data_IF_930259354232
#
_entry.id   IF_930259354232
#
_cell.length_a   1.000
_cell.length_b   1.000
_cell.length_c   1.000
_cell.angle_alpha   90.00
_cell.angle_beta   90.00
_cell.angle_gamma   90.00
#
_symmetry.space_group_name_H-M   'P 1'
#
loop_
_entity.id
_entity.type
_entity.pdbx_description
1 polymer ?
#
# COMPACT_ATOMS: atom_id res chain seq x y z
N UNK A 1 -22.30 21.86 10.23
CA UNK A 1 -21.26 22.14 8.97
C UNK A 1 -21.96 22.22 7.51
N UNK A 2 -21.40 23.28 6.90
CA UNK A 2 -21.46 23.48 5.43
C UNK A 2 -21.50 21.77 4.67
N UNK A 3 -22.33 22.16 3.79
CA UNK A 3 -22.47 20.77 2.38
C UNK A 3 -21.04 21.55 1.71
N UNK A 4 -20.68 19.94 0.95
CA UNK A 4 -19.62 20.26 0.08
C UNK A 4 -19.62 21.03 -1.30
N UNK A 5 -18.68 21.52 -1.47
CA UNK A 5 -19.15 22.30 -2.71
C UNK A 5 -17.98 21.48 -3.68
N UNK A 6 -18.87 20.64 -4.55
CA UNK A 6 -17.96 19.58 -5.82
C UNK A 6 -17.36 20.33 -6.28
N UNK A 7 -16.44 20.49 -6.83
CA UNK A 7 -15.54 21.02 -8.24
C UNK A 7 -16.23 20.21 -9.62
N UNK A 8 -16.23 21.04 -10.51
CA UNK A 8 -16.78 20.35 -11.68
C UNK A 8 -15.76 20.48 -13.22
N UNK A 9 -14.56 20.85 -12.88
CA UNK A 9 -13.51 21.22 -13.77
C UNK A 9 -12.87 19.93 -14.11
N UNK A 10 -11.19 20.40 -14.38
CA UNK A 10 -10.26 19.39 -14.71
C UNK A 10 -9.92 18.29 -13.56
N UNK A 11 -9.72 17.39 -13.50
CA UNK A 11 -9.47 16.31 -12.26
C UNK A 11 -8.00 15.74 -12.52
N UNK A 12 -7.55 15.87 -11.78
CA UNK A 12 -6.18 14.90 -12.04
C UNK A 12 -5.80 14.27 -10.46
N UNK A 13 -5.44 13.31 -10.61
CA UNK A 13 -4.72 11.77 -9.59
C UNK A 13 -6.32 12.16 -8.39
N UNK A 14 -7.66 12.08 -9.19
CA UNK A 14 -8.44 12.45 -8.02
C UNK A 14 -8.86 13.67 -7.20
N UNK A 15 -7.84 15.02 -7.37
CA UNK A 15 -8.00 16.12 -6.85
C UNK A 15 -8.62 16.75 -8.48
N UNK A 16 -8.99 18.27 -7.76
CA UNK A 16 -9.58 19.10 -8.53
C UNK A 16 -8.47 20.26 -9.27
N UNK A 17 -8.47 20.67 -10.30
CA UNK A 17 -7.36 21.88 -10.91
C UNK A 17 -7.76 23.09 -11.45
N UNK A 18 -7.30 23.83 -11.04
CA UNK A 18 -7.29 24.97 -11.78
C UNK A 18 -5.72 25.94 -12.17
N UNK A 19 -6.34 26.76 -12.87
CA UNK A 19 -4.96 27.99 -12.60
C UNK A 19 -5.81 29.53 -12.60
N UNK A 20 -5.12 30.41 -11.72
CA UNK A 20 -5.74 31.46 -11.03
C UNK A 20 -4.13 32.10 -10.39
N UNK A 21 -4.35 33.67 -11.68
CA UNK A 21 -3.13 34.25 -11.59
C UNK A 21 -1.97 33.50 -11.99
N UNK A 22 -2.63 33.03 -13.06
CA UNK A 22 -1.20 32.56 -13.90
C UNK A 22 -0.42 31.60 -13.07
N UNK A 23 -1.01 30.42 -12.00
CA UNK A 23 -0.12 29.69 -11.41
C UNK A 23 -1.73 28.47 -11.60
N UNK A 24 -0.75 27.40 -11.93
CA UNK A 24 -1.70 26.01 -11.84
C UNK A 24 -1.75 25.17 -11.18
N UNK A 25 -2.34 25.16 -9.98
CA UNK A 25 -2.34 24.00 -8.53
C UNK A 25 -3.63 23.52 -8.33
N UNK A 26 -4.07 22.59 -7.19
CA UNK A 26 -4.76 21.72 -6.72
C UNK A 26 -6.29 23.22 -6.77
N UNK A 27 -7.63 23.23 -7.16
CA UNK A 27 -8.68 23.75 -7.22
C UNK A 27 -8.97 24.11 -5.52
N UNK A 28 -8.78 22.76 -4.82
CA UNK A 28 -8.98 23.38 -3.16
C UNK A 28 -8.15 24.38 -2.51
N UNK A 29 -6.87 24.55 -3.28
CA UNK A 29 -5.77 25.42 -2.52
C UNK A 29 -6.02 26.67 -2.46
N UNK A 30 -6.44 27.06 -4.31
CA UNK A 30 -7.05 28.31 -4.53
C UNK A 30 -8.20 28.84 -3.72
N UNK A 31 -9.30 28.15 -3.61
CA UNK A 31 -10.24 28.24 -2.93
C UNK A 31 -9.69 28.65 -1.50
N UNK A 32 -8.80 28.11 -0.78
CA UNK A 32 -8.83 28.25 0.35
C UNK A 32 -7.78 29.80 0.81
N UNK A 33 -7.06 29.64 -0.08
CA UNK A 33 -6.08 31.27 -0.17
C UNK A 33 -7.13 32.27 -0.91
N UNK A 34 -8.29 32.20 -1.86
CA UNK A 34 -9.20 33.11 -2.26
C UNK A 34 -10.21 33.46 -0.76
N UNK A 35 -10.72 32.40 -0.44
CA UNK A 35 -11.05 33.16 0.61
C UNK A 35 -10.79 33.13 2.41
N UNK A 36 -9.29 33.13 2.54
CA UNK A 36 -8.38 33.28 3.77
C UNK A 36 -7.97 35.08 2.73
N UNK A 37 -7.70 35.12 2.31
CA UNK A 37 -7.21 36.88 1.08
C UNK A 37 -5.49 36.46 1.09
N UNK A 38 -5.12 35.48 1.22
CA UNK A 38 -3.91 35.41 0.88
C UNK A 38 -3.37 34.87 0.00
N UNK A 39 -2.22 34.81 -0.28
CA UNK A 39 -1.18 34.56 -1.69
C UNK A 39 -0.79 32.93 -1.27
N UNK A 40 -0.53 31.74 -2.89
CA UNK A 40 0.12 30.48 -3.26
C UNK A 40 1.34 30.35 -2.42
N UNK A 41 2.14 31.73 -2.06
CA UNK A 41 3.38 31.77 -1.64
C UNK A 41 3.02 31.37 -0.21
N UNK A 42 2.22 32.06 0.61
CA UNK A 42 2.19 31.99 1.67
C UNK A 42 2.06 30.91 2.49
N UNK A 43 1.45 29.83 1.75
CA UNK A 43 1.20 28.23 1.78
C UNK A 43 2.50 27.35 1.23
N UNK A 44 3.14 27.96 1.03
CA UNK A 44 4.31 27.56 0.39
C UNK A 44 5.44 26.04 1.56
N UNK A 45 5.23 25.24 0.63
CA UNK A 45 5.67 23.83 1.95
C UNK A 45 4.68 23.86 2.85
N UNK A 46 3.27 23.86 2.77
CA UNK A 46 2.32 23.65 3.55
C UNK A 46 1.20 22.68 2.37
N UNK A 47 0.20 21.88 3.64
CA UNK A 47 -0.60 21.29 2.84
C UNK A 47 -2.10 21.48 3.03
N UNK A 48 -2.97 21.46 1.89
CA UNK A 48 -4.23 21.71 2.76
C UNK A 48 -4.68 20.46 2.40
N UNK A 49 -5.76 20.49 3.72
CA UNK A 49 -6.23 19.05 4.04
C UNK A 49 -7.35 19.12 3.52
N UNK A 50 -8.32 18.23 3.64
CA UNK A 50 -9.93 18.10 3.99
C UNK A 50 -10.33 17.32 5.46
N UNK A 51 -11.37 17.87 5.98
CA UNK A 51 -11.91 17.29 6.75
C UNK A 51 -13.00 16.35 6.69
N UNK A 52 -13.78 16.21 5.10
CA UNK A 52 -14.96 15.90 4.81
C UNK A 52 -14.36 15.15 3.59
N UNK A 53 -12.97 14.40 3.35
CA UNK A 53 -12.84 13.57 2.95
C UNK A 53 -12.77 13.19 1.22
N UNK A 54 -13.56 14.32 1.02
CA UNK A 54 -13.70 14.61 -0.66
C UNK A 54 -13.01 15.66 -1.34
N UNK A 55 -11.39 14.54 -2.11
CA UNK A 55 -11.08 15.13 -2.69
C UNK A 55 -11.35 16.41 -4.16
N UNK A 56 -12.85 16.50 -4.20
CA UNK A 56 -13.04 17.04 -5.35
C UNK A 56 -13.86 18.29 -4.24
N UNK A 57 -13.94 18.48 -3.00
CA UNK A 57 -14.67 19.53 -2.23
C UNK A 57 -13.88 20.76 -2.44
N UNK A 58 -14.32 21.89 -2.42
CA UNK A 58 -13.67 22.98 -2.72
C UNK A 58 -14.26 23.84 -2.03
N UNK A 59 -15.17 23.44 -0.80
CA UNK A 59 -15.67 24.45 -0.05
C UNK A 59 -14.61 24.90 1.34
N UNK A 60 -14.39 26.43 1.28
CA UNK A 60 -13.07 26.49 2.09
C UNK A 60 -13.38 26.45 3.74
N UNK A 61 -14.80 25.92 4.11
CA UNK A 61 -15.05 25.72 5.57
C UNK A 61 -14.88 24.35 5.52
N UNK A 62 -14.39 23.17 4.51
CA UNK A 62 -13.57 22.05 5.31
C UNK A 62 -12.31 21.85 4.71
N UNK A 63 -11.67 22.86 4.15
CA UNK A 63 -10.37 23.27 4.41
C UNK A 63 -9.28 23.35 5.51
N UNK A 64 -8.58 22.69 5.58
CA UNK A 64 -7.79 23.01 7.08
C UNK A 64 -6.06 23.07 6.33
N UNK A 65 -5.39 23.81 6.46
CA UNK A 65 -4.03 24.55 6.93
C UNK A 65 -2.69 23.29 7.52
N UNK A 66 -2.06 22.40 7.10
CA UNK A 66 -1.55 21.62 7.91
C UNK A 66 -0.21 21.06 7.22
N UNK A 67 0.62 20.29 7.81
CA UNK A 67 1.87 19.63 7.91
C UNK A 67 1.70 18.25 6.85
N UNK A 68 2.86 18.06 6.41
CA UNK A 68 3.23 16.94 5.90
C UNK A 68 3.03 15.36 7.24
N UNK A 69 3.41 16.00 8.02
CA UNK A 69 3.26 15.23 9.25
C UNK A 69 1.49 14.77 9.68
N UNK A 70 0.86 16.34 9.55
CA UNK A 70 -0.59 16.05 10.01
C UNK A 70 -1.44 15.50 8.56
N UNK A 71 -0.56 15.22 7.59
CA UNK A 71 -1.67 14.91 6.90
C UNK A 71 -1.99 13.12 6.77
N UNK A 72 -0.18 12.71 7.29
CA UNK A 72 0.34 11.38 8.16
C UNK A 72 -0.62 10.79 8.74
N UNK A 73 -0.68 11.67 9.65
CA UNK A 73 -1.78 11.22 11.16
C UNK A 73 -3.01 10.95 10.75
N UNK A 74 -3.86 11.87 9.57
CA UNK A 74 -4.79 11.82 9.52
C UNK A 74 -5.28 10.16 8.31
N UNK A 75 -4.68 10.25 8.02
CA UNK A 75 -4.10 8.70 6.85
C UNK A 75 -4.45 7.58 8.14
N UNK A 76 -3.92 7.83 9.13
CA UNK A 76 -3.82 6.37 9.91
C UNK A 76 -5.14 6.47 11.24
N UNK A 77 -5.45 7.52 12.06
CA UNK A 77 -6.84 8.25 11.89
C UNK A 77 -8.03 7.45 11.44
N UNK A 78 -8.07 7.73 9.99
CA UNK A 78 -8.84 7.43 9.19
C UNK A 78 -8.77 5.80 8.34
N UNK A 79 -7.88 5.34 8.91
CA UNK A 79 -7.29 3.72 8.61
C UNK A 79 -7.29 3.74 6.95
N UNK A 80 -6.51 5.10 6.67
CA UNK A 80 -5.79 4.91 5.12
C UNK A 80 -4.68 4.25 4.83
N UNK A 81 -3.84 3.72 5.78
CA UNK A 81 -2.70 3.25 5.02
C UNK A 81 -3.00 2.37 4.58
N UNK A 82 -1.74 2.26 3.56
CA UNK A 82 -1.65 0.65 2.38
C UNK A 82 -1.37 -0.27 3.80
N UNK A 83 -2.09 -1.24 3.90
CA UNK A 83 -1.21 -2.32 4.35
C UNK A 83 -0.66 -3.07 3.88
N UNK A 84 0.38 -3.82 4.50
CA UNK A 84 1.50 -4.69 3.47
C UNK A 84 0.64 -6.17 3.57
N UNK A 85 0.94 -6.58 2.71
CA UNK A 85 0.26 -7.72 2.02
C UNK A 85 0.92 -8.95 3.08
N UNK A 86 0.43 -9.74 3.78
CA UNK A 86 0.52 -10.85 4.57
C UNK A 86 1.70 -11.50 3.79
N UNK A 87 3.02 -12.18 4.25
CA UNK A 87 4.06 -12.90 3.62
C UNK A 87 3.65 -13.85 3.17
N UNK A 88 2.56 -14.80 3.74
CA UNK A 88 1.87 -15.85 3.31
C UNK A 88 1.68 -15.84 2.50
N UNK A 89 0.64 -14.86 1.92
CA UNK A 89 -0.09 -14.32 0.76
C UNK A 89 0.90 -13.78 -0.40
N UNK A 90 2.02 -13.40 -0.51
CA UNK A 90 2.43 -13.41 -1.24
C UNK A 90 3.57 -14.51 -1.85
N UNK A 91 3.72 -15.47 -0.79
CA UNK A 91 4.20 -16.84 -1.18
C UNK A 91 3.14 -17.27 -1.91
N UNK A 92 2.17 -18.06 -1.51
CA UNK A 92 1.11 -18.25 -1.75
C UNK A 92 0.62 -18.12 -3.32
N UNK A 93 0.36 -16.56 -3.73
CA UNK A 93 0.48 -16.00 -5.13
C UNK A 93 1.55 -16.65 -6.09
N UNK A 94 3.03 -16.05 -5.77
CA UNK A 94 3.70 -16.76 -6.46
C UNK A 94 3.77 -18.37 -6.59
N UNK A 95 3.94 -18.94 -5.97
CA UNK A 95 3.74 -20.43 -6.07
C UNK A 95 2.40 -20.74 -6.93
N UNK A 96 1.28 -20.12 -7.00
CA UNK A 96 0.05 -20.77 -7.62
C UNK A 96 0.24 -20.07 -9.29
N UNK A 97 0.81 -18.84 -9.40
CA UNK A 97 0.94 -18.20 -10.63
C UNK A 97 1.39 -18.87 -11.66
N UNK A 98 0.63 -19.07 -12.45
CA UNK A 98 0.85 -19.49 -14.31
C UNK A 98 0.22 -18.58 -15.42
N UNK A 99 1.35 -18.69 -15.62
CA UNK A 99 1.50 -17.19 -17.12
C UNK A 99 0.06 -17.50 -18.03
N UNK A 100 -0.71 -16.60 -18.43
CA UNK A 100 -1.68 -17.06 -19.26
C UNK A 100 -2.98 -17.85 -18.86
N UNK A 101 -2.45 -18.55 -17.40
CA UNK A 101 -3.82 -19.06 -16.86
C UNK A 101 -5.01 -18.37 -16.78
N UNK A 102 -6.57 -18.58 -16.87
CA UNK A 102 -7.77 -17.74 -16.47
C UNK A 102 -7.82 -18.00 -14.91
N UNK A 103 -7.47 -19.34 -14.73
CA UNK A 103 -7.72 -20.08 -13.22
C UNK A 103 -6.84 -19.30 -12.45
N UNK A 104 -5.13 -19.61 -12.90
CA UNK A 104 -4.15 -18.93 -12.20
C UNK A 104 -3.09 -17.95 -12.52
N UNK A 105 -3.88 -17.18 -13.17
CA UNK A 105 -3.23 -15.94 -13.64
C UNK A 105 -3.77 -14.43 -12.82
N UNK A 106 -2.82 -13.74 -12.82
CA UNK A 106 -2.92 -12.62 -12.04
C UNK A 106 -4.54 -12.01 -11.85
N UNK A 107 -5.73 -12.04 -12.48
CA UNK A 107 -6.76 -11.61 -12.02
C UNK A 107 -7.68 -12.38 -11.37
N UNK A 108 -7.19 -13.71 -11.29
CA UNK A 108 -8.08 -15.26 -10.39
C UNK A 108 -7.65 -15.02 -9.07
N UNK A 109 -5.93 -14.72 -9.25
CA UNK A 109 -5.62 -14.57 -7.90
C UNK A 109 -5.92 -13.69 -6.90
N UNK A 110 -5.90 -12.52 -7.84
CA UNK A 110 -6.47 -10.76 -7.01
C UNK A 110 -7.65 -11.55 -6.56
N UNK A 111 -8.70 -12.13 -7.06
CA UNK A 111 -10.20 -12.40 -6.61
C UNK A 111 -9.90 -13.52 -5.20
N UNK A 112 -9.18 -14.67 -5.72
CA UNK A 112 -8.73 -15.66 -4.97
C UNK A 112 -8.32 -15.06 -3.47
N UNK A 113 -7.42 -14.28 -2.83
CA UNK A 113 -6.45 -13.36 -2.19
C UNK A 113 -7.26 -12.21 -1.41
N UNK A 114 -8.27 -11.35 -2.16
CA UNK A 114 -8.73 -10.03 -2.04
C UNK A 114 -8.13 -9.03 -2.23
N UNK A 115 -6.79 -9.16 -3.27
CA UNK A 115 -5.85 -8.31 -3.41
C UNK A 115 -6.40 -7.34 -4.65
N UNK A 116 -5.57 -5.86 -5.09
CA UNK A 116 -5.37 -6.02 -6.37
C UNK A 116 -5.08 -6.25 -7.51
N UNK A 117 -5.64 -6.64 -8.79
CA UNK A 117 -4.37 -7.43 -10.07
C UNK A 117 -3.14 -6.26 -10.44
N UNK A 118 -3.79 -4.92 -10.34
CA UNK A 118 -1.89 -4.54 -10.09
C UNK A 118 -1.10 -5.52 -8.91
N UNK A 119 -1.01 -5.03 -7.68
CA UNK A 119 -0.51 -5.63 -6.80
C UNK A 119 -0.06 -7.19 -6.92
N UNK A 120 -0.97 -7.73 -7.43
CA UNK A 120 -0.31 -9.26 -7.71
C UNK A 120 0.72 -9.13 -8.92
N UNK A 121 0.76 -8.32 -10.03
CA UNK A 121 1.42 -8.03 -11.10
C UNK A 121 2.88 -7.58 -10.34
N UNK A 122 2.57 -6.63 -9.32
CA UNK A 122 3.93 -6.33 -8.66
C UNK A 122 4.56 -7.15 -7.59
N UNK A 123 4.19 -8.22 -7.43
CA UNK A 123 4.27 -9.01 -6.66
C UNK A 123 5.43 -10.58 -7.85
N UNK A 124 4.14 -10.77 -8.74
CA UNK A 124 5.06 -11.26 -9.43
C UNK A 124 6.62 -10.49 -9.91
N UNK A 125 6.46 -9.53 -10.84
CA UNK A 125 7.93 -8.41 -11.20
C UNK A 125 8.37 -8.29 -10.05
N UNK A 126 8.31 -8.41 -9.22
CA UNK A 126 9.06 -8.15 -7.76
C UNK A 126 9.27 -7.00 -7.37
N UNK A 127 8.63 -6.08 -7.56
CA UNK A 127 8.61 -4.55 -7.71
C UNK A 127 7.77 -4.31 -6.13
N UNK A 128 7.17 -5.06 -5.77
CA UNK A 128 6.64 -4.89 -4.42
C UNK A 128 7.36 -5.24 -3.12
N UNK A 129 8.51 -5.56 -3.56
CA UNK A 129 8.92 -6.19 -2.13
C UNK A 129 9.87 -5.63 -1.03
N UNK A 130 10.19 -4.11 -1.54
CA UNK A 130 10.76 -3.70 -0.82
C UNK A 130 10.75 -2.94 0.28
N UNK A 131 9.69 -3.53 0.87
CA UNK A 131 9.44 -3.00 2.09
C UNK A 131 9.36 -4.51 3.02
N UNK A 132 9.81 -5.60 2.98
CA UNK A 132 9.48 -6.89 3.54
C UNK A 132 10.83 -6.85 4.33
N UNK A 133 11.00 -7.51 5.67
CA UNK A 133 12.32 -7.06 6.64
C UNK A 133 11.66 -8.59 7.18
N UNK A 134 12.45 -8.95 8.27
CA UNK A 134 13.14 -10.08 9.00
C UNK A 134 12.21 -10.07 10.48
N UNK A 135 11.55 -8.76 10.70
CA UNK A 135 10.67 -8.11 11.78
C UNK A 135 9.22 -8.57 11.18
N UNK A 136 8.97 -8.73 9.51
CA UNK A 136 7.11 -9.31 9.42
C UNK A 136 7.29 -10.34 10.26
N UNK A 137 5.99 -10.89 10.46
CA UNK A 137 5.68 -12.23 10.95
C UNK A 137 4.54 -13.03 10.23
N UNK A 138 5.01 -14.24 10.56
CA UNK A 138 4.57 -15.09 9.35
C UNK A 138 3.75 -16.64 9.98
N UNK A 139 2.92 -16.86 9.62
CA UNK A 139 1.86 -17.71 9.91
C UNK A 139 2.65 -18.89 9.62
N UNK A 140 3.07 -20.24 10.59
CA UNK A 140 3.47 -21.42 9.96
C UNK A 140 3.38 -22.49 10.60
N UNK A 141 2.98 -23.83 10.90
CA UNK A 141 2.84 -24.96 11.75
C UNK A 141 1.99 -24.64 12.97
N UNK A 142 0.82 -23.63 12.71
CA UNK A 142 -0.27 -23.49 13.92
C UNK A 142 0.29 -22.31 14.60
N UNK A 143 1.80 -21.90 14.34
CA UNK A 143 2.15 -20.38 15.23
C UNK A 143 2.13 -19.39 13.89
N UNK A 144 1.79 -17.71 14.68
CA UNK A 144 2.07 -16.65 14.00
C UNK A 144 3.52 -16.14 14.85
N UNK A 145 4.30 -16.00 14.39
CA UNK A 145 5.86 -15.57 14.80
C UNK A 145 6.44 -14.46 13.93
N UNK A 146 7.35 -13.57 14.44
CA UNK A 146 8.37 -13.09 13.37
C UNK A 146 9.10 -13.61 12.69
N UNK A 147 9.85 -13.93 11.62
CA UNK A 147 10.94 -14.48 10.76
C UNK A 147 12.02 -14.38 11.68
N UNK A 148 12.27 -13.62 12.13
CA UNK A 148 13.39 -13.33 13.49
C UNK A 148 13.60 -14.02 14.31
N UNK A 149 12.09 -14.41 15.05
CA UNK A 149 11.80 -15.55 15.97
C UNK A 149 11.58 -16.90 15.60
N UNK A 150 11.22 -17.26 14.42
CA UNK A 150 11.39 -18.45 13.81
C UNK A 150 12.95 -18.75 13.84
N UNK A 151 13.49 -17.88 12.86
CA UNK A 151 15.04 -18.30 13.07
C UNK A 151 15.74 -18.93 14.28
N UNK A 152 14.98 -18.48 15.90
CA UNK A 152 15.42 -19.45 17.24
C UNK A 152 14.86 -20.58 17.39
N UNK A 153 13.63 -20.52 16.65
CA UNK A 153 12.76 -22.01 16.76
C UNK A 153 13.22 -23.25 16.41
N UNK A 154 13.04 -24.33 17.26
CA UNK A 154 13.70 -25.93 17.20
C UNK A 154 13.04 -26.11 15.91
N UNK A 155 12.23 -25.87 15.23
CA UNK A 155 12.20 -26.32 14.02
C UNK A 155 12.29 -25.40 12.93
N UNK A 156 13.33 -24.56 12.93
CA UNK A 156 14.07 -24.28 12.00
C UNK A 156 15.53 -24.30 11.53
N UNK A 157 15.48 -24.57 10.61
CA UNK A 157 17.05 -25.07 9.96
C UNK A 157 17.94 -23.99 9.02
N UNK A 158 17.16 -22.95 9.39
CA UNK A 158 17.73 -21.88 8.33
C UNK A 158 17.86 -20.59 8.59
N UNK A 159 18.78 -19.66 8.15
CA UNK A 159 18.45 -18.07 8.85
C UNK A 159 17.28 -17.39 8.65
N UNK A 160 16.73 -16.24 9.22
CA UNK A 160 16.17 -15.53 9.06
C UNK A 160 16.01 -14.72 7.92
N UNK A 161 17.05 -14.72 7.39
CA UNK A 161 17.40 -13.64 5.78
C UNK A 161 16.78 -15.27 4.72
N UNK A 162 17.44 -16.12 5.15
CA UNK A 162 16.86 -17.37 4.44
C UNK A 162 15.58 -17.65 4.23
N UNK A 163 15.02 -17.80 5.38
CA UNK A 163 13.47 -17.94 5.45
C UNK A 163 12.58 -16.88 4.70
N UNK A 164 13.01 -15.41 4.97
CA UNK A 164 12.26 -14.29 4.08
C UNK A 164 12.59 -14.37 2.34
N UNK A 165 14.00 -14.72 2.05
CA UNK A 165 14.09 -15.02 0.87
C UNK A 165 13.57 -15.86 0.17
N UNK A 166 13.10 -17.45 0.88
CA UNK A 166 12.50 -18.38 0.68
C UNK A 166 11.05 -18.32 0.23
N UNK A 167 10.50 -17.54 1.01
CA UNK A 167 9.03 -17.03 1.26
C UNK A 167 9.04 -15.70 -0.01
N UNK A 168 9.59 -14.67 -0.39
CA UNK A 168 9.83 -13.91 -1.40
C UNK A 168 9.93 -14.74 -3.10
N UNK A 169 10.21 -16.10 -2.60
CA UNK A 169 10.12 -16.72 -4.33
C UNK A 169 9.48 -17.52 -4.25
N UNK A 170 8.29 -17.81 -3.20
CA UNK A 170 7.13 -18.33 -3.43
C UNK A 170 7.12 -19.56 -2.74
N UNK A 171 8.26 -20.06 -2.05
CA UNK A 171 8.13 -21.49 -1.07
C UNK A 171 6.82 -21.22 0.14
N UNK A 172 6.67 -21.89 0.41
CA UNK A 172 5.17 -22.01 1.49
C UNK A 172 5.74 -21.62 2.68
N UNK A 173 5.77 -21.15 3.80
CA UNK A 173 6.27 -20.86 5.10
C UNK A 173 6.86 -22.07 5.76
N UNK A 174 6.06 -23.28 5.94
CA UNK A 174 6.38 -24.13 6.69
C UNK A 174 7.87 -24.61 6.07
N UNK A 175 7.89 -24.98 4.32
CA UNK A 175 9.10 -25.53 3.67
C UNK A 175 10.50 -24.55 4.06
N UNK A 176 9.69 -23.41 3.71
CA UNK A 176 10.91 -22.19 3.96
C UNK A 176 11.80 -21.89 4.92
N UNK A 177 10.78 -22.74 6.44
CA UNK A 177 11.68 -22.33 7.58
C UNK A 177 11.89 -24.23 7.97
N UNK A 178 11.72 -25.15 7.50
CA UNK A 178 11.91 -26.25 8.26
C UNK A 178 13.39 -27.23 7.14
N UNK A 179 13.00 -26.56 5.64
CA UNK A 179 14.04 -27.32 4.26
C UNK A 179 15.13 -27.27 4.68
N UNK A 180 16.51 -28.33 5.10
CA UNK A 180 17.48 -27.99 4.96
C UNK A 180 18.12 -27.62 3.83
N UNK A 181 17.62 -27.44 2.22
CA UNK A 181 17.77 -27.49 1.10
C UNK A 181 16.68 -26.81 0.59
N UNK A 182 16.81 -25.77 -0.41
CA UNK A 182 16.11 -24.93 -1.06
C UNK A 182 15.18 -25.60 -1.22
N UNK A 183 13.92 -25.92 -1.37
CA UNK A 183 12.88 -26.61 -1.80
C UNK A 183 12.77 -26.39 -3.75
N UNK A 184 12.38 -27.32 -4.27
CA UNK A 184 11.72 -27.03 -5.61
C UNK A 184 9.85 -26.82 -5.42
N UNK A 185 9.98 -25.55 -6.46
CA UNK A 185 8.59 -25.23 -6.21
C UNK A 185 7.84 -26.20 -7.10
N UNK A 186 8.37 -26.88 -8.01
CA UNK A 186 7.71 -27.14 -9.20
C UNK A 186 7.31 -28.85 -8.76
N UNK A 187 7.46 -29.10 -7.51
CA UNK A 187 7.26 -30.55 -6.96
C UNK A 187 5.98 -30.41 -6.23
N UNK A 188 5.15 -29.44 -6.06
CA UNK A 188 4.12 -29.62 -5.21
C UNK A 188 2.42 -29.44 -5.78
N UNK A 189 2.65 -29.67 -6.75
CA UNK A 189 1.72 -29.41 -7.89
C UNK A 189 0.73 -31.32 -8.09
#
# INVERSE_FOLDING_TARGET
MSECIIWKGCVKNGYGWRTWRRQTTTAHRIEYCIAKGIALADIEGMIIRHQCDNPLCINPDHLVVGTQQQNVNDMYERHRECRKIPLEIISAIKNEYVKGSSTHGSPALAKKYGVSQPHVSQIINGTALSGSSISDYVSAFGDRKMISEWAKDERCTVTAKTILRRILSGIPPEQAISSKRRPDIREAA
#
